data_IF_041112170471
#
_entry.id   IF_041112170471
#
_cell.length_a   1.000
_cell.length_b   1.000
_cell.length_c   1.000
_cell.angle_alpha   90.00
_cell.angle_beta   90.00
_cell.angle_gamma   90.00
#
_symmetry.space_group_name_H-M   'P 1'
#
loop_
_entity.id
_entity.type
_entity.pdbx_description
1 polymer ?
#
# COMPACT_ATOMS: atom_id res chain seq x y z
N UNK A 1 12.88 0.03 27.28
CA UNK A 1 12.33 1.91 26.88
C UNK A 1 11.08 2.21 27.82
N UNK A 2 11.50 1.97 29.20
CA UNK A 2 9.91 2.61 30.33
C UNK A 2 9.22 3.79 30.47
N UNK A 3 10.17 4.56 30.17
CA UNK A 3 10.43 6.44 30.45
C UNK A 3 9.87 6.99 29.81
N UNK A 4 9.31 6.42 27.70
CA UNK A 4 8.87 7.27 27.11
C UNK A 4 7.42 7.12 26.64
N UNK A 5 6.82 6.08 27.70
CA UNK A 5 5.41 5.12 27.25
C UNK A 5 4.47 6.09 28.07
N UNK A 6 4.38 7.31 28.88
CA UNK A 6 3.33 7.97 29.67
C UNK A 6 3.79 9.45 29.66
N UNK A 7 2.64 9.97 29.44
CA UNK A 7 2.74 11.45 29.53
C UNK A 7 1.81 11.96 30.71
N UNK A 8 2.01 12.09 31.84
CA UNK A 8 0.45 12.78 32.53
C UNK A 8 -0.04 14.32 32.66
N UNK A 9 -0.97 14.42 31.99
CA UNK A 9 -1.56 16.25 32.21
C UNK A 9 -2.32 16.63 32.94
N UNK A 10 -1.78 17.45 33.94
CA UNK A 10 -2.80 18.25 35.00
C UNK A 10 -4.02 18.75 34.26
N UNK A 11 -5.36 18.63 34.78
CA UNK A 11 -6.70 19.37 33.88
C UNK A 11 -7.07 20.41 35.03
N UNK A 12 -7.46 21.26 34.99
CA UNK A 12 -8.01 22.47 35.96
C UNK A 12 -8.73 21.88 36.37
N UNK A 13 -9.28 20.82 36.80
CA UNK A 13 -10.92 20.09 37.88
C UNK A 13 -9.62 19.42 38.66
N UNK A 14 -8.21 19.35 38.75
CA UNK A 14 -7.09 18.33 39.87
C UNK A 14 -7.46 16.88 39.18
N UNK A 15 -7.81 16.81 37.88
CA UNK A 15 -7.71 15.24 37.79
C UNK A 15 -6.78 14.91 36.75
N UNK A 16 -5.45 13.61 37.20
CA UNK A 16 -4.57 13.30 36.40
C UNK A 16 -4.90 12.57 35.18
N UNK A 17 -4.86 12.77 33.83
CA UNK A 17 -5.00 12.37 32.50
C UNK A 17 -3.45 11.79 32.48
N UNK A 18 -3.42 10.19 31.99
CA UNK A 18 -2.33 9.59 31.61
C UNK A 18 -2.97 9.24 30.62
N UNK A 19 -1.65 9.57 29.52
CA UNK A 19 -2.05 8.87 28.40
C UNK A 19 -0.57 7.90 28.27
N UNK A 20 -0.95 7.03 27.95
CA UNK A 20 0.10 5.95 27.54
C UNK A 20 0.80 5.91 25.40
N UNK A 21 1.78 6.03 25.97
CA UNK A 21 1.82 6.85 24.29
C UNK A 21 2.94 4.93 23.67
N UNK A 22 2.32 4.65 22.70
CA UNK A 22 3.04 3.71 21.83
C UNK A 22 4.48 3.85 21.63
N UNK A 23 5.36 3.16 22.04
CA UNK A 23 7.03 3.73 22.43
C UNK A 23 7.23 3.62 20.52
N UNK A 24 8.53 3.71 20.51
CA UNK A 24 9.01 3.90 19.05
C UNK A 24 9.44 2.68 18.63
N UNK A 25 9.58 1.43 19.43
CA UNK A 25 9.45 0.35 18.36
C UNK A 25 8.81 -0.02 18.00
N UNK A 26 7.32 0.18 18.60
CA UNK A 26 5.63 -0.26 18.50
C UNK A 26 5.18 0.64 17.33
N UNK A 27 5.88 1.92 16.41
CA UNK A 27 5.26 2.51 15.86
C UNK A 27 6.42 2.09 14.47
N UNK A 28 7.42 2.08 14.64
CA UNK A 28 8.31 1.49 13.58
C UNK A 28 7.50 -0.30 13.26
N UNK A 29 7.28 -1.05 14.11
CA UNK A 29 6.93 -2.22 13.87
C UNK A 29 5.58 -2.32 13.03
N UNK A 30 4.40 -1.18 13.27
CA UNK A 30 3.43 -0.78 12.22
C UNK A 30 3.76 -0.23 11.42
N UNK A 31 4.54 0.74 11.07
CA UNK A 31 4.95 0.75 9.85
C UNK A 31 5.79 0.01 9.12
N UNK A 32 6.55 -0.75 9.60
CA UNK A 32 7.24 -1.98 8.75
C UNK A 32 5.77 -3.00 8.50
N UNK A 33 5.56 -3.74 9.16
CA UNK A 33 3.99 -4.39 8.12
C UNK A 33 3.19 -3.21 7.25
N UNK A 34 2.96 -2.24 7.45
CA UNK A 34 2.08 -1.74 6.48
C UNK A 34 2.54 -1.12 5.47
N UNK A 35 4.46 -0.72 5.47
CA UNK A 35 4.83 -1.13 4.04
C UNK A 35 5.19 -2.38 3.27
N UNK A 36 5.33 -3.53 4.25
CA UNK A 36 5.64 -4.89 4.01
C UNK A 36 4.43 -5.77 3.02
N UNK A 37 2.73 -4.87 3.55
CA UNK A 37 1.86 -5.50 3.12
C UNK A 37 1.86 -4.63 1.98
N UNK A 38 1.66 -3.16 2.06
CA UNK A 38 1.68 -2.64 0.57
C UNK A 38 2.67 -2.68 -0.54
N UNK A 39 3.96 -3.02 0.38
CA UNK A 39 5.06 -3.93 -1.00
C UNK A 39 4.83 -5.37 -1.56
N UNK A 40 3.87 -5.70 -0.92
CA UNK A 40 3.24 -7.36 -1.37
C UNK A 40 2.28 -7.21 -2.31
N UNK A 41 1.27 -6.27 -1.99
CA UNK A 41 0.43 -5.71 -2.81
C UNK A 41 0.98 -5.39 -4.57
N UNK A 42 1.64 -4.11 -4.28
CA UNK A 42 2.25 -3.96 -5.53
C UNK A 42 2.99 -5.21 -5.97
N UNK A 43 4.09 -5.53 -5.77
CA UNK A 43 4.79 -6.96 -6.29
C UNK A 43 3.51 -7.95 -6.64
N UNK A 44 2.56 -8.39 -5.97
CA UNK A 44 1.44 -9.24 -6.60
C UNK A 44 0.68 -8.66 -7.90
N UNK A 45 0.74 -7.24 -8.11
CA UNK A 45 -0.02 -6.36 -8.92
C UNK A 45 0.86 -6.47 -10.16
N UNK A 46 2.47 -6.19 -9.88
CA UNK A 46 3.12 -6.18 -10.97
C UNK A 46 3.34 -8.07 -11.55
N UNK A 47 3.02 -8.72 -11.03
CA UNK A 47 3.57 -10.09 -11.84
C UNK A 47 2.06 -10.99 -11.85
N UNK A 48 1.08 -10.87 -11.32
CA UNK A 48 0.05 -10.55 -11.98
C UNK A 48 -0.52 -9.94 -13.67
N UNK A 49 -0.14 -8.76 -13.28
CA UNK A 49 -0.68 -8.20 -14.49
C UNK A 49 0.81 -8.12 -16.02
N UNK A 50 1.59 -9.05 -15.48
CA UNK A 50 2.46 -9.11 -16.07
C UNK A 50 2.46 -10.77 -17.09
N UNK A 51 2.05 -11.55 -15.99
CA UNK A 51 1.48 -12.77 -16.40
C UNK A 51 0.65 -12.53 -17.34
N UNK A 52 -0.35 -11.60 -17.04
CA UNK A 52 -2.23 -11.21 -17.50
C UNK A 52 -1.78 -10.79 -18.98
N UNK A 53 -0.76 -9.45 -19.05
CA UNK A 53 -0.55 -8.91 -20.56
C UNK A 53 -0.01 -9.97 -21.58
N UNK A 54 1.07 -10.66 -21.26
CA UNK A 54 1.71 -11.61 -22.09
C UNK A 54 0.20 -12.72 -22.47
N UNK A 55 -0.09 -13.15 -21.66
CA UNK A 55 -1.02 -14.01 -21.82
C UNK A 55 -2.21 -13.84 -22.97
N UNK A 56 -2.82 -12.34 -22.92
CA UNK A 56 -3.63 -11.63 -23.99
C UNK A 56 -2.86 -11.55 -25.12
N UNK A 57 -1.93 -10.75 -24.88
CA UNK A 57 -1.18 -10.84 -26.28
C UNK A 57 -1.18 -12.06 -27.07
N UNK A 58 -1.01 -12.78 -26.80
CA UNK A 58 -0.80 -14.48 -27.15
C UNK A 58 -2.14 -15.05 -27.44
N UNK A 59 -3.24 -14.46 -26.82
CA UNK A 59 -4.27 -14.89 -27.17
C UNK A 59 -4.90 -14.07 -28.53
N UNK A 60 -5.04 -12.40 -28.37
CA UNK A 60 -5.10 -11.73 -29.27
C UNK A 60 -4.47 -12.08 -30.72
N UNK A 61 -2.91 -12.41 -30.74
CA UNK A 61 -2.09 -12.73 -31.77
C UNK A 61 -3.15 -14.25 -32.51
N UNK A 62 -3.02 -15.19 -31.39
CA UNK A 62 -3.77 -16.64 -31.78
C UNK A 62 -5.47 -16.29 -32.99
N UNK A 63 -6.32 -15.12 -32.52
CA UNK A 63 -7.32 -14.90 -32.89
C UNK A 63 -7.16 -13.85 -34.34
N UNK A 64 -6.01 -13.82 -34.36
CA UNK A 64 -5.62 -12.85 -35.69
C UNK A 64 -6.31 -11.28 -35.57
N UNK A 65 -6.59 -10.86 -34.32
CA UNK A 65 -7.41 -9.36 -34.00
C UNK A 65 -5.99 -8.51 -34.34
N UNK A 66 -6.57 -7.77 -35.38
CA UNK A 66 -5.75 -6.12 -34.58
C UNK A 66 -5.86 -5.35 -33.69
N UNK A 67 -4.72 -4.96 -32.44
CA UNK A 67 -4.72 -4.55 -31.62
C UNK A 67 -3.81 -2.99 -31.39
N UNK A 68 -3.84 -2.16 -32.85
CA UNK A 68 -3.13 -1.15 -32.68
C UNK A 68 -3.49 -0.15 -31.31
N UNK A 69 -2.45 0.09 -30.61
CA UNK A 69 -2.69 0.93 -29.22
C UNK A 69 -2.73 -0.17 -27.89
N UNK A 70 -2.99 -1.30 -27.76
CA UNK A 70 -3.16 -1.90 -26.53
C UNK A 70 -2.15 -1.71 -25.67
N UNK A 71 -0.66 -1.67 -26.38
CA UNK A 71 0.91 -1.34 -25.50
C UNK A 71 0.14 -0.10 -24.22
N UNK A 72 -0.31 0.81 -25.13
CA UNK A 72 -0.60 1.79 -24.19
C UNK A 72 -1.46 1.49 -23.10
N UNK A 73 -2.02 0.97 -22.84
CA UNK A 73 -3.29 0.58 -22.06
C UNK A 73 -2.58 -0.39 -21.44
N UNK A 74 -1.78 -1.26 -21.52
CA UNK A 74 -1.17 -2.33 -20.73
C UNK A 74 -0.11 -1.72 -20.37
N UNK A 75 0.25 -0.41 -19.91
CA UNK A 75 1.19 0.12 -19.33
C UNK A 75 0.17 1.09 -18.60
N UNK A 76 -0.65 1.78 -19.35
CA UNK A 76 -1.43 2.72 -18.04
C UNK A 76 -2.64 2.33 -17.11
N UNK A 77 -3.19 1.25 -17.43
CA UNK A 77 -3.58 0.50 -16.48
C UNK A 77 -2.98 0.02 -14.84
N UNK A 78 -2.12 -0.58 -14.95
CA UNK A 78 -1.53 -1.20 -13.95
C UNK A 78 -0.95 0.37 -13.20
N UNK A 79 -0.55 1.24 -13.90
CA UNK A 79 0.00 2.51 -13.09
C UNK A 79 -0.76 2.79 -12.59
N UNK A 80 -2.31 3.18 -13.22
CA UNK A 80 -2.92 4.06 -12.42
C UNK A 80 -3.99 2.82 -11.26
N UNK A 81 -4.13 1.84 -11.54
CA UNK A 81 -4.04 0.92 -10.33
C UNK A 81 -3.24 0.66 -9.43
N UNK A 82 -1.82 0.91 -9.36
CA UNK A 82 -0.46 0.61 -8.61
C UNK A 82 -0.77 2.31 -7.34
N UNK A 83 -0.72 3.42 -8.40
CA UNK A 83 -1.03 5.03 -8.02
C UNK A 83 -1.68 4.97 -7.02
N UNK A 84 -3.20 4.68 -7.34
CA UNK A 84 -4.30 4.56 -6.75
C UNK A 84 -4.37 3.55 -5.09
N UNK A 85 -3.79 2.56 -5.18
CA UNK A 85 -3.44 1.67 -4.32
C UNK A 85 -2.41 1.90 -3.36
N UNK A 86 -1.13 2.84 -4.03
CA UNK A 86 -0.44 3.37 -3.44
C UNK A 86 -0.46 4.27 -2.56
N UNK A 87 -1.36 5.81 -2.89
CA UNK A 87 -1.27 6.58 -2.41
C UNK A 87 -2.94 6.75 -1.28
N UNK A 88 -3.68 5.00 -2.24
CA UNK A 88 -4.89 5.09 -0.90
C UNK A 88 -5.14 4.50 0.09
N UNK A 89 -4.18 3.93 0.12
CA UNK A 89 -3.52 3.17 1.65
C UNK A 89 -3.44 3.65 2.86
N UNK A 90 -2.52 4.91 2.68
CA UNK A 90 -2.64 5.66 3.79
C UNK A 90 -3.71 6.93 4.38
N UNK A 91 -4.37 6.76 3.09
CA UNK A 91 -5.77 8.17 3.30
C UNK A 91 -6.86 7.66 4.18
N UNK A 92 -7.04 6.31 4.31
CA UNK A 92 -8.04 5.90 4.92
C UNK A 92 -7.52 4.60 6.17
#
# INVERSE_FOLDING_TARGET
MKYFNRITLQTPESVELEFILAGIGSRILALLIDYTLLGLFLLALVLFWAFFSYQLVVLLDSLNINYSGLQNWLIAIPLLIGFAGFVGYFVF
#
